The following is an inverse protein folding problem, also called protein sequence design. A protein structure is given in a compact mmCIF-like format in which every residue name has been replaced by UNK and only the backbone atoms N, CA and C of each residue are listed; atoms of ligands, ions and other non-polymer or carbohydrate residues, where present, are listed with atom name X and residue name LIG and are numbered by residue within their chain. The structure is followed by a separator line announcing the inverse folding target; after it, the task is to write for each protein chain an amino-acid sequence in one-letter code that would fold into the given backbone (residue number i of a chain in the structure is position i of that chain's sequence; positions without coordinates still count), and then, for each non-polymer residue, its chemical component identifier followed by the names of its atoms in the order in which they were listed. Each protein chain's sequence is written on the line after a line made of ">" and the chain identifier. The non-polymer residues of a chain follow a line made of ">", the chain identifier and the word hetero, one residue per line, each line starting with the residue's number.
data_IF_670830410582
#
_entry.id   IF_670830410582
#
_cell.length_a   1.000
_cell.length_b   1.000
_cell.length_c   1.000
_cell.angle_alpha   90.00
_cell.angle_beta   90.00
_cell.angle_gamma   90.00
#
_symmetry.space_group_name_H-M   'P 1'
#
loop_
_entity.id
_entity.type
_entity.pdbx_description
1 polymer ?
#
# COMPACT_ATOMS: atom_id res chain seq x y z
N UNK A 1 2.20 10.68 -5.17
CA UNK A 1 3.00 11.72 -6.08
C UNK A 1 4.55 11.50 -5.64
N UNK A 2 5.49 11.58 -4.00
CA UNK A 2 6.59 11.48 -4.49
C UNK A 2 7.42 10.52 -5.05
N UNK A 3 6.61 8.93 -5.11
CA UNK A 3 7.41 7.70 -5.56
C UNK A 3 7.43 7.92 -7.39
N UNK A 4 6.36 8.49 -7.08
CA UNK A 4 6.42 8.74 -9.05
C UNK A 4 7.35 9.52 -9.72
N UNK A 5 6.97 11.08 -9.34
CA UNK A 5 8.12 11.84 -9.03
C UNK A 5 9.95 11.18 -9.04
N UNK A 6 9.74 10.63 -8.29
CA UNK A 6 11.08 10.24 -8.30
C UNK A 6 11.48 9.12 -9.14
N UNK A 7 10.85 8.28 -10.10
CA UNK A 7 10.45 7.63 -11.16
C UNK A 7 10.52 5.95 -10.97
N UNK A 8 9.77 6.07 -9.71
CA UNK A 8 9.76 4.50 -9.32
C UNK A 8 7.95 4.09 -9.74
N UNK A 9 8.18 3.53 -10.42
CA UNK A 9 6.59 2.81 -11.17
C UNK A 9 5.72 2.34 -9.57
N UNK A 10 4.67 3.11 -9.59
CA UNK A 10 3.93 2.44 -8.81
C UNK A 10 2.16 1.99 -9.59
N UNK A 11 1.75 0.81 -8.46
CA UNK A 11 0.78 0.60 -8.57
C UNK A 11 -0.29 1.15 -7.14
N UNK A 12 -1.65 2.13 -7.57
CA UNK A 12 -1.87 2.57 -6.64
C UNK A 12 -3.83 1.58 -6.72
N UNK A 13 -4.21 1.36 -5.59
CA UNK A 13 -5.60 0.84 -5.26
C UNK A 13 -6.08 1.40 -5.73
N UNK A 14 -7.75 1.53 -5.88
CA UNK A 14 -8.86 2.18 -6.23
C UNK A 14 -9.62 2.38 -4.77
N UNK A 15 -9.42 1.92 -4.28
CA UNK A 15 -10.52 1.39 -2.90
C UNK A 15 -9.56 0.92 -1.96
N UNK A 16 -10.48 1.25 -0.80
CA UNK A 16 -10.11 0.35 0.63
C UNK A 16 -9.51 -0.86 0.26
N UNK A 17 -8.66 -1.41 0.87
CA UNK A 17 -8.26 -3.12 1.01
C UNK A 17 -7.39 -3.56 1.76
N UNK A 18 -7.74 -4.71 2.10
CA UNK A 18 -7.07 -5.46 3.62
C UNK A 18 -5.59 -5.86 3.49
N UNK A 19 -4.84 -5.44 4.43
CA UNK A 19 -3.67 -5.48 4.38
C UNK A 19 -2.80 -6.86 3.49
N UNK A 20 -3.28 -8.08 3.81
CA UNK A 20 -3.16 -9.28 3.45
C UNK A 20 -3.25 -9.20 1.26
N UNK A 21 -4.11 -7.80 0.83
CA UNK A 21 -4.28 -7.74 -0.49
C UNK A 21 -3.10 -7.54 -1.24
N UNK A 22 -2.17 -6.62 -0.23
CA UNK A 22 -1.10 -5.94 -0.80
C UNK A 22 -0.27 -7.19 -0.82
N UNK A 23 0.36 -7.65 -0.07
CA UNK A 23 1.26 -9.17 0.48
C UNK A 23 1.09 -9.90 -0.79
N UNK A 24 -0.31 -10.13 -1.17
CA UNK A 24 -0.53 -10.95 -2.10
C UNK A 24 -0.42 -10.24 -4.05
N UNK A 25 -0.96 -9.19 -4.10
CA UNK A 25 -0.33 -8.56 -5.02
C UNK A 25 1.24 -8.56 -5.41
N UNK A 26 2.02 -8.14 -4.27
CA UNK A 26 3.40 -8.58 -4.38
C UNK A 26 3.60 -9.21 -5.10
N UNK A 27 3.52 -10.48 -4.24
CA UNK A 27 3.77 -11.71 -4.93
C UNK A 27 3.55 -12.34 -6.22
N UNK A 28 2.18 -11.86 -6.04
CA UNK A 28 1.03 -12.23 -7.65
C UNK A 28 1.89 -11.55 -9.32
N UNK A 29 2.34 -10.43 -8.86
CA UNK A 29 2.91 -9.28 -9.78
C UNK A 29 4.30 -9.13 -10.19
N UNK A 30 4.74 -9.83 -8.67
CA UNK A 30 6.49 -9.96 -9.20
C UNK A 30 6.77 -8.70 -8.83
N UNK A 31 5.79 -7.80 -8.16
CA UNK A 31 6.42 -6.36 -7.39
C UNK A 31 7.76 -6.38 -6.03
N UNK A 32 8.62 -5.23 -6.78
CA UNK A 32 9.55 -4.84 -5.62
C UNK A 32 9.06 -5.45 -4.30
N UNK A 33 7.99 -4.37 -3.77
CA UNK A 33 7.57 -4.21 -2.35
C UNK A 33 6.15 -3.65 -2.39
N UNK A 34 6.10 -3.25 -0.98
CA UNK A 34 4.16 -2.53 -0.89
C UNK A 34 4.35 -1.40 -0.06
N UNK A 35 3.45 -0.81 0.25
CA UNK A 35 2.97 0.42 1.12
C UNK A 35 1.34 0.48 1.58
N UNK A 36 1.06 0.09 2.72
CA UNK A 36 0.21 0.04 3.42
C UNK A 36 -0.16 1.16 4.26
N UNK A 37 -1.21 1.85 4.05
CA UNK A 37 -1.38 3.35 4.74
C UNK A 37 -2.75 2.30 5.99
N UNK A 38 -2.64 2.23 6.89
CA UNK A 38 -3.44 1.51 7.95
C UNK A 38 -2.81 1.94 9.75
N UNK A 39 -4.01 2.06 10.23
CA UNK A 39 -4.28 2.24 11.53
C UNK A 39 -4.22 0.76 12.51
N UNK A 40 -4.40 -0.01 11.76
CA UNK A 40 -4.39 -1.53 12.33
C UNK A 40 -6.03 -1.48 13.19
N UNK A 41 -5.96 -1.86 14.27
CA UNK A 41 -7.28 -1.60 15.06
C UNK A 41 -7.20 -0.47 16.21
N UNK A 42 -6.39 0.62 15.35
CA UNK A 42 -6.42 1.77 16.29
C UNK A 42 -7.36 2.79 16.60
N UNK A 43 -7.51 3.46 17.47
CA UNK A 43 -8.70 4.51 17.53
C UNK A 43 -8.94 4.79 15.74
N UNK A 44 -10.33 5.69 15.51
CA UNK A 44 -9.92 6.74 14.36
C UNK A 44 -9.11 7.54 13.61
N UNK A 45 -8.35 8.39 14.95
CA UNK A 45 -8.14 9.47 14.97
C UNK A 45 -6.47 9.40 14.76
N UNK A 46 -5.83 8.30 14.63
CA UNK A 46 -4.72 7.60 13.82
C UNK A 46 -4.78 7.03 12.60
N UNK A 47 -3.55 7.20 12.29
CA UNK A 47 -3.17 6.36 10.47
C UNK A 47 -1.73 5.85 11.05
N UNK A 48 -1.37 5.30 10.03
CA UNK A 48 -0.13 4.55 9.53
C UNK A 48 0.23 4.44 8.54
N UNK A 49 1.95 3.83 8.10
CA UNK A 49 2.72 3.23 6.46
C UNK A 49 3.44 2.43 7.08
#
# INVERSE_FOLDING_TARGET
>A
EVLAANGIRVLLSDKAVPTPLVSFTIKNKKLSGGLMLSASHNPPYYNGL
#
